data_IF_567723120407
#
_entry.id   IF_567723120407
#
_cell.length_a   1.000
_cell.length_b   1.000
_cell.length_c   1.000
_cell.angle_alpha   90.00
_cell.angle_beta   90.00
_cell.angle_gamma   90.00
#
_symmetry.space_group_name_H-M   'P 1'
#
loop_
_entity.id
_entity.type
_entity.pdbx_description
1 polymer ?
#
# COMPACT_ATOMS: atom_id res chain seq x y z
N UNK A 1 26.06 -14.06 -2.05
CA UNK A 1 24.96 -13.42 -1.85
C UNK A 1 24.08 -13.50 -3.22
N UNK A 2 23.97 -13.91 -4.21
CA UNK A 2 22.26 -13.61 -4.76
C UNK A 2 21.70 -15.39 -4.68
N UNK A 3 22.66 -15.83 -4.40
CA UNK A 3 22.17 -17.32 -3.77
C UNK A 3 21.79 -17.59 -2.45
N UNK A 4 22.08 -16.60 -1.32
CA UNK A 4 21.93 -16.35 -0.20
C UNK A 4 20.47 -15.58 0.06
N UNK A 5 20.41 -15.07 -0.83
CA UNK A 5 19.10 -13.70 -0.64
C UNK A 5 17.78 -14.68 -1.36
N UNK A 6 18.59 -15.43 -2.38
CA UNK A 6 17.55 -16.17 -2.65
C UNK A 6 17.01 -17.44 -1.72
N UNK A 7 17.84 -17.85 -1.18
CA UNK A 7 17.55 -18.93 0.27
C UNK A 7 17.12 -18.57 1.36
N UNK A 8 17.59 -17.37 1.46
CA UNK A 8 16.68 -16.58 3.09
C UNK A 8 15.31 -15.70 2.68
N UNK A 9 15.29 -15.38 1.68
CA UNK A 9 14.01 -14.32 0.98
C UNK A 9 13.47 -15.76 0.40
N UNK A 10 13.43 -17.08 0.81
CA UNK A 10 11.91 -17.99 1.14
C UNK A 10 11.27 -18.31 1.52
N UNK A 11 10.00 -19.18 1.38
CA UNK A 11 9.22 -19.75 2.25
C UNK A 11 8.49 -20.89 1.72
N UNK A 12 8.11 -21.60 2.37
CA UNK A 12 7.55 -22.95 1.72
C UNK A 12 5.74 -22.35 1.57
N UNK A 13 5.26 -22.86 0.72
CA UNK A 13 3.46 -22.52 1.17
C UNK A 13 2.90 -23.35 1.39
N UNK A 14 1.96 -22.79 2.01
CA UNK A 14 1.48 -24.09 3.21
C UNK A 14 0.62 -24.88 2.52
N UNK A 15 0.57 -26.39 2.90
CA UNK A 15 -0.11 -27.38 2.10
C UNK A 15 0.40 -27.58 0.43
N UNK A 16 1.40 -27.17 -0.09
CA UNK A 16 2.19 -27.16 -1.24
C UNK A 16 2.09 -28.50 -2.00
N UNK A 17 2.70 -29.54 -0.49
CA UNK A 17 2.76 -30.75 -0.36
C UNK A 17 1.74 -31.85 -1.37
N UNK A 18 0.30 -31.47 -1.52
CA UNK A 18 -1.03 -31.62 -1.96
C UNK A 18 -0.95 -31.07 -3.63
N UNK A 19 -0.25 -29.97 -3.99
CA UNK A 19 -0.55 -29.69 -5.41
C UNK A 19 0.08 -30.03 -6.04
N UNK A 20 -0.79 -30.47 -7.66
CA UNK A 20 -0.72 -31.87 -8.31
C UNK A 20 1.24 -31.15 -9.29
N UNK A 21 1.28 -29.55 -9.49
CA UNK A 21 2.71 -29.49 -9.61
C UNK A 21 3.93 -29.95 -8.92
N UNK A 22 3.75 -29.88 -7.32
CA UNK A 22 4.52 -30.55 -6.74
C UNK A 22 4.73 -31.64 -6.25
N UNK A 23 3.30 -32.77 -6.86
CA UNK A 23 3.66 -34.25 -6.57
C UNK A 23 4.51 -34.61 -7.79
N UNK A 24 4.25 -33.76 -9.00
CA UNK A 24 4.87 -34.20 -10.64
C UNK A 24 6.13 -33.91 -10.62
N UNK A 25 6.72 -33.14 -9.46
CA UNK A 25 8.09 -32.63 -9.20
C UNK A 25 8.33 -31.45 -10.48
N UNK A 26 7.53 -30.31 -11.19
CA UNK A 26 7.58 -29.87 -11.61
C UNK A 26 7.65 -28.26 -10.97
N UNK A 27 7.53 -28.22 -9.68
CA UNK A 27 7.65 -27.08 -8.56
C UNK A 27 7.74 -27.76 -7.30
N UNK A 28 9.19 -26.73 -6.35
CA UNK A 28 9.24 -27.18 -5.24
C UNK A 28 8.02 -26.94 -4.13
N UNK A 29 7.56 -26.28 -4.07
CA UNK A 29 6.25 -25.80 -3.15
C UNK A 29 6.59 -24.64 -2.60
N UNK A 30 8.08 -23.71 -3.17
CA UNK A 30 8.35 -22.66 -2.34
C UNK A 30 8.25 -21.50 -2.97
N UNK A 31 7.85 -20.23 -2.58
CA UNK A 31 8.14 -18.84 -3.00
C UNK A 31 9.41 -18.45 -3.18
N UNK A 32 9.90 -17.72 -3.57
CA UNK A 32 11.14 -16.92 -3.51
C UNK A 32 10.84 -15.70 -3.61
N UNK A 33 11.27 -14.54 -3.18
CA UNK A 33 11.18 -12.78 -3.29
C UNK A 33 11.77 -12.68 -3.59
N UNK A 34 13.37 -12.79 -3.84
CA UNK A 34 14.77 -12.81 -4.59
C UNK A 34 14.36 -13.26 -5.81
N UNK A 35 14.72 -12.62 -7.03
CA UNK A 35 14.92 -13.37 -8.37
C UNK A 35 16.28 -13.00 -9.00
N UNK A 36 17.17 -14.23 -8.83
CA UNK A 36 18.48 -14.62 -9.28
C UNK A 36 18.83 -13.92 -10.27
N UNK A 37 17.87 -14.06 -11.42
CA UNK A 37 18.12 -13.72 -12.88
C UNK A 37 17.77 -12.41 -13.10
N UNK A 38 16.98 -11.73 -11.94
CA UNK A 38 17.32 -10.23 -12.41
C UNK A 38 17.41 -9.15 -11.42
N UNK A 39 18.54 -9.80 -10.20
CA UNK A 39 18.52 -9.18 -9.45
C UNK A 39 17.56 -8.76 -8.40
N UNK A 40 16.07 -8.77 -8.95
CA UNK A 40 15.18 -7.95 -8.28
C UNK A 40 14.41 -8.38 -6.69
N UNK A 41 13.98 -7.90 -6.07
CA UNK A 41 13.02 -8.26 -4.74
C UNK A 41 12.63 -7.14 -4.59
N UNK A 42 11.16 -7.01 -3.73
CA UNK A 42 9.98 -6.13 -3.46
C UNK A 42 11.17 -5.12 -2.63
N UNK A 43 10.85 -4.32 -2.54
CA UNK A 43 11.25 -2.83 -2.42
C UNK A 43 10.67 -2.91 -0.61
N UNK A 44 9.62 -3.38 -0.55
CA UNK A 44 9.41 -3.21 1.69
C UNK A 44 10.30 -4.76 1.81
N UNK A 45 10.60 -5.09 1.60
CA UNK A 45 11.72 -6.31 2.27
C UNK A 45 13.11 -5.51 2.32
N UNK A 46 13.25 -4.20 2.01
CA UNK A 46 14.15 -3.55 1.79
C UNK A 46 15.38 -3.48 3.64
N UNK A 47 14.17 -3.64 4.44
CA UNK A 47 14.80 -3.47 5.85
C UNK A 47 15.61 -4.43 6.04
N UNK A 48 15.13 -5.92 5.45
CA UNK A 48 15.14 -7.13 6.07
C UNK A 48 16.81 -7.42 5.11
N UNK A 49 16.26 -6.76 3.99
CA UNK A 49 17.18 -7.33 3.29
C UNK A 49 18.78 -6.44 3.74
N UNK A 50 19.02 -5.56 4.32
CA UNK A 50 20.02 -4.60 5.03
C UNK A 50 20.58 -5.28 6.07
N UNK A 51 19.29 -5.75 6.71
CA UNK A 51 19.69 -6.30 8.27
C UNK A 51 20.11 -7.99 7.91
N UNK A 52 19.89 -8.82 6.83
CA UNK A 52 20.62 -9.90 6.44
C UNK A 52 22.09 -9.63 5.58
N UNK A 53 22.15 -8.78 5.18
CA UNK A 53 23.58 -8.61 4.16
C UNK A 53 24.46 -8.04 5.40
N UNK A 54 23.88 -7.70 6.25
CA UNK A 54 24.99 -7.02 7.56
C UNK A 54 25.58 -7.87 8.52
N UNK A 55 24.23 -8.57 8.53
CA UNK A 55 24.80 -10.28 9.39
C UNK A 55 25.76 -11.04 9.14
N UNK A 56 25.70 -11.34 7.46
CA UNK A 56 26.44 -11.70 6.84
C UNK A 56 28.01 -11.01 6.52
N UNK A 57 28.38 -10.14 6.92
CA UNK A 57 29.42 -9.64 6.99
C UNK A 57 29.52 -8.73 5.07
N UNK A 58 28.63 -8.16 4.70
CA UNK A 58 28.52 -7.31 3.54
C UNK A 58 28.53 -5.93 3.86
N UNK A 59 29.66 -5.08 2.98
CA UNK A 59 29.15 -3.49 2.49
C UNK A 59 28.03 -3.72 2.03
N UNK A 60 27.34 -2.56 2.07
CA UNK A 60 25.98 -2.45 1.36
C UNK A 60 26.46 -0.86 0.79
N UNK A 61 25.98 -0.65 0.02
CA UNK A 61 26.30 0.69 -0.90
C UNK A 61 25.01 0.77 -2.11
N UNK A 62 24.19 2.33 -1.45
CA UNK A 62 22.74 2.73 -2.26
C UNK A 62 23.06 3.48 -2.94
N UNK A 63 22.37 3.39 -4.27
CA UNK A 63 22.47 4.21 -5.39
C UNK A 63 21.45 5.50 -5.17
N UNK A 64 20.79 5.64 -4.37
CA UNK A 64 19.65 6.17 -4.30
C UNK A 64 19.45 6.34 -2.65
N UNK A 65 18.74 7.56 -1.82
CA UNK A 65 18.08 7.81 -0.46
C UNK A 65 17.19 6.94 -0.21
N UNK A 66 17.12 6.26 0.86
CA UNK A 66 15.49 5.64 1.00
C UNK A 66 15.32 5.34 2.12
N UNK A 67 15.78 6.71 2.69
CA UNK A 67 15.25 7.43 4.26
C UNK A 67 13.89 7.89 4.19
N UNK A 68 12.95 7.94 5.50
CA UNK A 68 11.68 8.54 5.09
C UNK A 68 12.11 10.09 5.11
N UNK A 69 10.76 10.94 4.31
CA UNK A 69 10.92 12.20 4.52
C UNK A 69 10.65 12.96 5.50
N UNK A 70 11.72 13.77 6.31
CA UNK A 70 11.04 14.85 7.38
C UNK A 70 9.72 15.76 6.71
N UNK A 71 8.84 15.05 7.22
CA UNK A 71 7.79 16.10 6.84
C UNK A 71 7.19 16.67 8.33
N UNK A 72 6.49 17.94 8.56
CA UNK A 72 6.35 18.42 9.83
C UNK A 72 4.54 18.44 9.50
N UNK A 73 4.63 17.01 10.90
CA UNK A 73 3.33 16.50 11.67
C UNK A 73 2.39 17.72 11.86
N UNK A 74 2.58 19.13 11.59
CA UNK A 74 1.80 20.33 11.91
C UNK A 74 1.18 20.79 10.65
N UNK A 75 1.89 20.50 9.52
CA UNK A 75 1.32 20.76 8.15
C UNK A 75 0.27 19.57 7.82
N UNK A 76 0.85 18.17 8.72
CA UNK A 76 0.15 16.96 7.80
C UNK A 76 -1.36 16.97 8.82
N UNK A 77 -1.46 17.59 9.74
CA UNK A 77 -2.57 18.11 10.97
C UNK A 77 -3.39 18.92 10.38
N UNK A 78 -2.70 20.32 9.68
CA UNK A 78 -3.56 21.25 9.30
C UNK A 78 -4.53 20.81 7.78
N UNK A 79 -3.46 19.88 7.04
CA UNK A 79 -4.04 19.29 5.81
C UNK A 79 -5.25 18.76 6.06
N UNK A 80 -5.03 17.61 7.62
CA UNK A 80 -5.80 16.78 7.70
C UNK A 80 -7.09 17.19 8.03
N UNK A 81 -6.84 18.00 9.09
CA UNK A 81 -7.90 19.08 9.32
C UNK A 81 -8.78 19.86 8.33
N UNK A 82 -8.48 20.29 7.35
CA UNK A 82 -9.11 21.46 6.20
C UNK A 82 -9.89 20.33 5.64
N UNK A 83 -9.54 18.86 5.50
CA UNK A 83 -10.75 17.61 4.94
C UNK A 83 -11.69 17.82 5.49
N UNK A 84 -12.02 17.97 6.83
CA UNK A 84 -12.90 17.93 8.16
C UNK A 84 -14.32 18.96 7.58
N UNK A 85 -15.16 17.97 7.52
CA UNK A 85 -16.92 18.50 6.78
C UNK A 85 -17.75 18.20 7.98
N UNK A 86 -18.68 18.79 8.26
CA UNK A 86 -19.55 18.89 9.37
C UNK A 86 -19.12 18.49 10.72
N UNK A 87 -19.64 17.50 11.74
CA UNK A 87 -19.41 17.28 12.93
C UNK A 87 -18.39 16.17 12.98
N UNK A 88 -17.85 15.46 12.45
CA UNK A 88 -16.34 14.81 12.23
C UNK A 88 -15.49 15.47 12.40
N UNK A 89 -14.47 14.97 13.71
CA UNK A 89 -13.28 15.26 13.72
C UNK A 89 -11.93 14.24 13.71
N UNK A 90 -11.02 14.27 13.05
CA UNK A 90 -10.16 13.33 12.49
C UNK A 90 -9.34 13.07 13.91
N UNK A 91 -9.09 11.81 14.74
CA UNK A 91 -8.70 11.22 15.78
C UNK A 91 -7.20 11.06 16.00
N UNK A 92 -6.75 11.30 16.49
CA UNK A 92 -5.10 11.43 16.40
C UNK A 92 -4.39 10.36 15.85
N UNK A 93 -4.88 9.38 15.90
CA UNK A 93 -3.98 8.10 15.36
C UNK A 93 -4.74 7.82 14.23
N UNK A 94 -5.60 8.57 13.79
CA UNK A 94 -5.96 8.65 12.31
C UNK A 94 -4.43 9.70 11.50
N UNK A 95 -4.60 10.91 11.83
CA UNK A 95 -3.86 11.90 11.79
C UNK A 95 -2.28 10.70 11.70
N UNK A 96 -1.76 10.17 12.47
CA UNK A 96 -0.49 9.35 12.87
C UNK A 96 -0.52 8.35 11.37
N UNK A 97 -1.55 8.32 11.39
CA UNK A 97 -1.41 7.12 10.58
C UNK A 97 -1.24 7.53 8.87
N UNK A 98 -1.84 8.77 9.03
CA UNK A 98 -1.74 9.56 7.36
C UNK A 98 -0.70 9.92 7.98
N UNK A 99 -0.05 10.66 8.31
CA UNK A 99 1.43 11.37 8.49
C UNK A 99 2.29 10.43 8.41
N UNK A 100 2.71 8.86 8.94
CA UNK A 100 3.40 7.75 8.55
C UNK A 100 3.68 7.50 7.52
N UNK A 101 2.87 7.55 6.64
CA UNK A 101 2.43 7.39 5.28
C UNK A 101 3.33 8.29 4.17
N UNK A 102 2.92 9.19 4.43
CA UNK A 102 3.63 10.69 3.61
C UNK A 102 4.53 10.49 3.76
N UNK A 103 5.19 10.02 4.96
CA UNK A 103 6.81 10.97 5.46
C UNK A 103 7.64 9.29 4.58
N UNK A 104 7.02 8.14 4.97
CA UNK A 104 7.81 6.64 4.35
C UNK A 104 6.59 6.27 2.91
N UNK A 105 5.83 7.10 2.17
CA UNK A 105 5.26 6.83 0.68
C UNK A 105 4.90 5.76 0.45
N UNK A 106 4.93 4.40 1.71
CA UNK A 106 4.16 2.99 1.96
C UNK A 106 4.02 3.13 3.72
N UNK A 107 3.10 2.02 3.71
CA UNK A 107 3.17 0.94 4.67
C UNK A 107 2.01 0.43 5.18
N UNK A 108 2.02 -0.54 6.15
CA UNK A 108 1.43 -1.60 6.57
C UNK A 108 0.08 -0.47 7.63
N UNK A 109 -0.91 -0.12 7.65
CA UNK A 109 -1.99 0.44 8.61
C UNK A 109 -2.64 -0.93 9.41
N UNK A 110 -2.66 -1.63 10.79
CA UNK A 110 -2.99 -2.17 11.49
C UNK A 110 -3.80 -1.32 12.30
N UNK A 111 -5.32 -1.75 12.45
CA UNK A 111 -6.30 -0.74 12.83
C UNK A 111 -7.41 -1.84 13.21
N UNK A 112 -8.02 -1.63 14.39
CA UNK A 112 -9.34 -2.63 14.22
C UNK A 112 -10.54 -1.62 12.96
N UNK A 113 -11.81 -2.82 13.27
CA UNK A 113 -12.92 -2.37 12.25
C UNK A 113 -13.71 -1.08 12.96
N UNK A 114 -14.77 -0.35 12.33
CA UNK A 114 -14.91 0.64 13.26
C UNK A 114 -14.19 2.15 13.37
N UNK A 115 -12.98 2.08 12.98
CA UNK A 115 -11.90 2.84 13.50
C UNK A 115 -12.06 4.36 12.17
N UNK A 116 -12.02 3.88 11.11
CA UNK A 116 -12.69 4.96 10.74
C UNK A 116 -11.44 4.77 9.50
N UNK A 117 -11.09 3.99 9.02
CA UNK A 117 -10.24 3.59 7.77
C UNK A 117 -10.25 4.40 6.73
N UNK A 118 -11.43 4.12 6.62
CA UNK A 118 -12.13 4.83 5.36
C UNK A 118 -11.83 6.31 4.93
N UNK A 119 -11.66 7.07 6.50
CA UNK A 119 -10.99 8.46 6.42
C UNK A 119 -9.75 8.44 5.88
N UNK A 120 -9.35 7.48 6.61
CA UNK A 120 -7.67 7.51 6.37
C UNK A 120 -6.86 7.09 4.91
N UNK A 121 -8.01 6.32 4.29
CA UNK A 121 -7.78 6.25 2.76
C UNK A 121 -8.21 7.62 2.10
N UNK A 122 -9.40 8.12 2.42
CA UNK A 122 -9.95 9.49 1.90
C UNK A 122 -8.55 10.80 2.10
N UNK A 123 -8.31 10.74 2.60
CA UNK A 123 -7.11 11.77 3.00
C UNK A 123 -6.02 11.59 2.37
N UNK A 124 -5.45 10.02 2.48
CA UNK A 124 -4.28 9.92 1.55
C UNK A 124 -4.17 10.32 -0.08
N UNK A 125 -5.86 9.74 -0.33
CA UNK A 125 -6.40 9.78 -2.20
C UNK A 125 -6.62 11.42 -1.90
N UNK A 126 -6.99 12.19 -0.85
CA UNK A 126 -6.99 13.62 -1.56
C UNK A 126 -5.42 14.48 -2.11
N UNK A 127 -4.58 13.52 -1.15
CA UNK A 127 -3.12 14.02 -0.82
C UNK A 127 -2.46 13.95 -2.55
N UNK A 128 -2.80 12.87 -2.88
CA UNK A 128 -2.20 12.32 -3.62
C UNK A 128 -2.36 12.38 -4.85
N UNK A 129 -3.91 12.72 -5.24
CA UNK A 129 -5.00 13.57 -6.42
C UNK A 129 -3.70 15.02 -6.75
N UNK A 130 -4.11 15.67 -5.97
CA UNK A 130 -3.09 17.26 -5.68
C UNK A 130 -1.64 16.91 -6.32
N UNK A 131 -0.90 16.16 -5.71
CA UNK A 131 0.31 15.58 -5.68
C UNK A 131 0.82 15.20 -7.15
N UNK A 132 -0.20 14.39 -7.54
CA UNK A 132 0.40 13.13 -8.82
C UNK A 132 -0.87 13.93 -10.12
N UNK A 133 -1.14 15.33 -10.52
CA UNK A 133 -2.16 15.25 -11.78
C UNK A 133 -2.11 14.56 -12.55
N UNK A 134 -1.35 13.70 -12.94
CA UNK A 134 -1.47 12.96 -14.06
C UNK A 134 -1.31 11.32 -13.77
N UNK A 135 -1.63 10.97 -12.46
CA UNK A 135 -1.66 9.74 -12.11
C UNK A 135 -3.16 9.26 -11.64
N UNK A 136 -3.58 8.01 -11.91
CA UNK A 136 -4.51 7.67 -11.20
C UNK A 136 -4.11 6.52 -9.82
N UNK A 137 -5.34 6.81 -8.48
CA UNK A 137 -5.42 6.20 -7.62
C UNK A 137 -6.22 4.79 -7.74
N UNK A 138 -5.35 3.39 -7.69
CA UNK A 138 -5.72 2.09 -7.22
C UNK A 138 -6.44 2.24 -5.70
N UNK A 139 -8.04 2.13 -5.43
CA UNK A 139 -8.19 1.49 -4.11
C UNK A 139 -8.90 0.18 -4.47
N UNK A 140 -8.25 -0.79 -3.85
CA UNK A 140 -8.68 -2.27 -4.18
C UNK A 140 -9.23 -2.97 -2.74
N UNK A 141 -10.48 -3.13 -2.90
CA UNK A 141 -11.62 -3.57 -1.49
C UNK A 141 -12.19 -5.61 -2.12
N UNK A 142 -12.76 -5.85 -0.72
CA UNK A 142 -12.69 -7.03 -1.18
C UNK A 142 -14.05 -7.44 -1.87
N UNK A 143 -15.43 -6.56 -1.88
CA UNK A 143 -16.16 -6.99 -2.27
C UNK A 143 -17.05 -5.49 -2.88
N UNK A 144 -17.83 -5.85 -3.78
CA UNK A 144 -19.00 -4.76 -4.65
C UNK A 144 -19.48 -4.02 -3.41
N UNK A 145 -20.48 -4.67 -2.86
CA UNK A 145 -20.67 -3.89 -1.56
C UNK A 145 -19.81 -3.00 -0.82
N UNK A 146 -18.61 -3.02 -0.57
CA UNK A 146 -17.50 -2.12 0.24
C UNK A 146 -16.88 -1.27 -1.10
N UNK A 147 -17.16 -1.58 -2.25
CA UNK A 147 -17.04 -0.32 -3.79
C UNK A 147 -17.78 0.77 -2.88
N UNK A 148 -18.94 0.25 -3.35
CA UNK A 148 -20.30 1.42 -3.38
C UNK A 148 -20.55 2.35 -1.49
N UNK A 149 -19.98 1.22 -0.53
CA UNK A 149 -19.59 1.90 0.75
C UNK A 149 -18.50 3.27 0.99
N UNK A 150 -17.70 2.89 0.15
CA UNK A 150 -16.52 3.79 0.42
C UNK A 150 -16.72 4.93 -0.69
N UNK A 151 -17.43 4.56 -1.59
CA UNK A 151 -17.68 5.71 -2.42
C UNK A 151 -19.12 6.48 -1.67
N UNK A 152 -19.70 6.22 -0.69
CA UNK A 152 -20.68 6.72 -0.48
C UNK A 152 -19.62 7.70 0.89
N UNK A 153 -18.68 7.22 1.60
CA UNK A 153 -18.16 7.22 2.72
C UNK A 153 -17.28 9.14 2.27
N UNK A 154 -16.62 8.72 0.98
CA UNK A 154 -16.03 9.69 -0.12
C UNK A 154 -17.42 10.89 0.37
N UNK A 155 -18.18 10.89 -0.50
CA UNK A 155 -19.37 11.55 -0.39
C UNK A 155 -19.72 12.10 0.66
N UNK A 156 -19.41 10.99 1.80
CA UNK A 156 -20.22 11.75 3.22
C UNK A 156 -19.33 12.55 3.92
N UNK A 157 -17.97 12.51 3.75
CA UNK A 157 -16.80 13.98 3.81
C UNK A 157 -16.48 14.78 3.00
N UNK A 158 -17.67 14.82 2.21
CA UNK A 158 -18.08 16.32 1.30
C UNK A 158 -17.36 16.53 0.00
N UNK A 159 -16.42 15.15 -0.59
CA UNK A 159 -16.42 15.24 -1.84
C UNK A 159 -17.54 14.98 -2.96
N UNK A 160 -17.17 14.86 -4.07
CA UNK A 160 -18.26 14.55 -5.12
C UNK A 160 -17.44 13.20 -5.76
N UNK A 161 -17.91 12.48 -5.13
CA UNK A 161 -17.05 10.57 -6.24
C UNK A 161 -17.65 10.97 -7.24
N UNK A 162 -19.10 11.62 -7.76
CA UNK A 162 -19.33 10.90 -9.39
C UNK A 162 -18.40 11.80 -10.47
N UNK A 163 -17.93 12.85 -9.76
CA UNK A 163 -16.84 13.47 -10.50
C UNK A 163 -15.24 12.77 -10.30
N UNK A 164 -14.92 12.35 -9.76
CA UNK A 164 -13.59 11.85 -9.23
C UNK A 164 -13.23 10.16 -9.67
N UNK A 165 -14.55 9.76 -9.05
CA UNK A 165 -14.38 7.62 -8.71
C UNK A 165 -14.93 7.55 -9.71
N UNK A 166 -14.31 6.22 -10.34
CA UNK A 166 -14.82 5.43 -11.07
C UNK A 166 -15.03 3.97 -10.61
N UNK A 167 -16.06 3.37 -10.19
CA UNK A 167 -16.33 1.89 -9.51
C UNK A 167 -16.36 1.00 -10.39
N UNK A 168 -14.91 0.33 -10.57
CA UNK A 168 -14.67 -1.04 -11.25
C UNK A 168 -15.15 -2.27 -10.51
N UNK A 169 -16.00 -2.96 -11.40
CA UNK A 169 -16.38 -4.17 -10.64
C UNK A 169 -17.44 -5.16 -12.49
N UNK A 170 -17.05 -6.86 -12.15
CA UNK A 170 -18.00 -7.13 -12.98
C UNK A 170 -18.99 -6.31 -14.17
N UNK A 171 -19.52 -6.21 -15.29
CA UNK A 171 -20.14 -5.37 -15.82
C UNK A 171 -20.19 -3.80 -16.09
N UNK A 172 -18.85 -3.27 -15.46
CA UNK A 172 -18.36 -1.56 -15.48
C UNK A 172 -17.57 -1.89 -16.84
N UNK A 173 -17.86 -0.17 -17.19
CA UNK A 173 -16.78 0.47 -18.52
C UNK A 173 -15.34 0.01 -17.51
N UNK A 174 -14.17 -0.52 -18.36
CA UNK A 174 -12.85 -0.39 -17.95
C UNK A 174 -12.43 0.58 -18.23
N UNK A 175 -13.11 1.62 -18.87
CA UNK A 175 -11.94 2.87 -19.43
C UNK A 175 -12.51 3.71 -18.60
N UNK A 176 -11.86 4.96 -18.21
CA UNK A 176 -12.23 6.28 -17.71
C UNK A 176 -11.25 7.12 -17.77
N UNK A 177 -11.13 8.92 -17.71
CA UNK A 177 -10.91 9.56 -17.32
C UNK A 177 -10.63 9.82 -15.50
N UNK A 178 -11.49 9.08 -14.98
CA UNK A 178 -11.87 9.54 -13.33
C UNK A 178 -10.02 9.41 -12.86
N UNK A 179 -9.49 10.08 -11.94
CA UNK A 179 -8.17 9.89 -10.66
C UNK A 179 -8.41 8.77 -10.28
N UNK A 180 -9.49 8.82 -9.60
CA UNK A 180 -9.85 7.04 -8.28
C UNK A 180 -10.46 6.33 -8.99
N UNK A 181 -10.03 4.97 -8.96
CA UNK A 181 -10.79 3.75 -9.73
C UNK A 181 -10.59 3.12 -8.15
#
# INVERSE_FOLDING_TARGET
VARELSEFFTFEVPNAKFMPSVRNRLWDGKIRLFSPGTGKIYFGLLPYVKEFLKGQGYKVIYDSDFSKRNLDKSVTTKFVRSLQKKKFKARDYQIDAIHNILESNRGLIVSPTGSGKSFIIYALVRYYIQKFADKKILIVVPTTSLVEQMYGDFADYGWFPDEHCHKLYAGSDKNTSKEVV
#
